data_IF_361817756146
#
_entry.id   IF_361817756146
#
_cell.length_a   1.000
_cell.length_b   1.000
_cell.length_c   1.000
_cell.angle_alpha   90.00
_cell.angle_beta   90.00
_cell.angle_gamma   90.00
#
_symmetry.space_group_name_H-M   'P 1'
#
loop_
_entity.id
_entity.type
_entity.pdbx_description
1 polymer ?
#
# COMPACT_ATOMS: atom_id res chain seq x y z
N UNK A 1 7.51 10.68 -15.61
CA UNK A 1 6.67 9.57 -16.14
C UNK A 1 7.33 8.00 -16.20
N UNK A 2 8.78 8.42 -16.53
CA UNK A 2 9.82 7.04 -17.07
C UNK A 2 10.37 6.03 -15.45
N UNK A 3 10.19 6.68 -14.42
CA UNK A 3 10.07 6.07 -12.88
C UNK A 3 8.80 5.50 -12.57
N UNK A 4 7.93 6.12 -12.60
CA UNK A 4 6.51 5.31 -12.16
C UNK A 4 6.21 4.19 -12.89
N UNK A 5 6.80 4.34 -14.91
CA UNK A 5 6.50 2.69 -15.61
C UNK A 5 7.76 1.92 -15.31
N UNK A 6 8.99 2.36 -14.54
CA UNK A 6 10.02 1.30 -14.26
C UNK A 6 9.65 0.57 -13.02
N UNK A 7 9.10 1.59 -12.18
CA UNK A 7 8.59 0.75 -11.14
C UNK A 7 6.75 0.11 -11.10
N UNK A 8 6.18 0.37 -11.62
CA UNK A 8 5.33 -0.59 -12.34
C UNK A 8 5.93 -1.63 -12.93
N UNK A 9 7.03 -1.89 -13.72
CA UNK A 9 6.52 -2.66 -14.39
C UNK A 9 7.51 -4.27 -13.24
N UNK A 10 8.75 -3.61 -12.66
CA UNK A 10 8.94 -4.58 -11.23
C UNK A 10 8.65 -4.62 -10.18
N UNK A 11 7.20 -4.13 -10.61
CA UNK A 11 5.97 -4.85 -8.95
C UNK A 11 5.83 -6.02 -8.93
N UNK A 12 6.06 -6.90 -9.22
CA UNK A 12 6.34 -8.36 -9.38
C UNK A 12 7.73 -8.89 -8.55
N UNK A 13 8.72 -8.41 -8.56
CA UNK A 13 10.11 -8.40 -8.06
C UNK A 13 10.20 -7.83 -6.53
N UNK A 14 9.06 -7.13 -6.38
CA UNK A 14 8.51 -6.47 -5.09
C UNK A 14 7.98 -7.02 -4.29
N UNK A 15 6.52 -7.48 -4.97
CA UNK A 15 5.89 -8.53 -4.25
C UNK A 15 5.40 -9.53 -5.39
N UNK A 16 5.24 -10.37 -5.04
CA UNK A 16 4.53 -11.69 -6.29
C UNK A 16 3.21 -11.25 -6.17
N UNK A 17 2.27 -10.82 -5.51
CA UNK A 17 0.87 -10.14 -5.62
C UNK A 17 0.83 -9.26 -6.79
N UNK A 18 1.80 -8.30 -7.24
CA UNK A 18 2.00 -7.10 -8.27
C UNK A 18 1.57 -6.14 -7.48
N UNK A 19 0.62 -6.01 -5.97
CA UNK A 19 -0.33 -5.11 -5.77
C UNK A 19 0.47 -4.19 -4.97
N UNK A 20 2.15 -3.77 -5.00
CA UNK A 20 3.00 -3.04 -3.90
C UNK A 20 4.19 -2.74 -5.51
N UNK A 21 3.98 -1.29 -4.91
CA UNK A 21 5.16 -0.47 -5.93
C UNK A 21 6.27 -0.05 -5.44
N UNK A 22 7.42 -0.22 -5.75
CA UNK A 22 8.57 0.65 -4.85
C UNK A 22 8.94 1.54 -5.85
N UNK A 23 9.17 2.67 -4.90
CA UNK A 23 10.34 3.57 -6.06
C UNK A 23 11.23 4.13 -5.27
N UNK A 24 12.11 3.34 -6.24
CA UNK A 24 13.53 3.51 -5.68
C UNK A 24 14.11 5.40 -5.40
N UNK A 25 13.28 6.14 -6.09
CA UNK A 25 13.60 7.65 -5.98
C UNK A 25 12.15 8.48 -6.11
N UNK A 26 11.61 8.89 -4.79
CA UNK A 26 10.23 10.35 -4.72
C UNK A 26 10.07 10.73 -6.02
N UNK A 27 8.87 10.66 -6.26
CA UNK A 27 8.45 11.87 -7.56
C UNK A 27 6.58 11.60 -7.31
N UNK A 28 6.20 13.16 -7.71
CA UNK A 28 4.68 12.98 -7.71
C UNK A 28 4.27 11.94 -9.19
N UNK A 29 3.54 10.80 -8.40
CA UNK A 29 3.45 9.55 -9.47
C UNK A 29 2.11 9.15 -9.23
N UNK A 30 1.33 10.04 -8.86
CA UNK A 30 -0.54 9.70 -8.97
C UNK A 30 -1.26 9.91 -10.45
N UNK A 31 -0.67 10.72 -10.98
CA UNK A 31 -1.29 10.95 -12.63
C UNK A 31 -0.82 10.34 -13.52
N UNK A 32 0.38 10.56 -13.30
CA UNK A 32 0.95 9.03 -14.50
C UNK A 32 1.02 7.16 -13.66
N UNK A 33 0.63 6.99 -12.74
CA UNK A 33 0.41 5.68 -12.21
C UNK A 33 -1.34 5.61 -13.13
N UNK A 34 -2.37 6.51 -12.61
CA UNK A 34 -3.48 6.21 -13.44
C UNK A 34 -3.62 6.00 -14.84
N UNK A 35 -2.55 6.75 -15.41
CA UNK A 35 -2.48 6.90 -17.21
C UNK A 35 -1.79 5.45 -17.12
N UNK A 36 -0.97 4.80 -17.41
CA UNK A 36 -0.25 3.62 -17.30
C UNK A 36 -1.31 2.54 -16.95
N UNK A 37 -1.86 2.79 -15.90
CA UNK A 37 -3.23 1.89 -15.88
C UNK A 37 -3.89 1.63 -16.60
N UNK A 38 -4.23 2.79 -16.99
CA UNK A 38 -5.31 2.71 -18.56
C UNK A 38 -4.73 1.88 -19.63
N UNK A 39 -3.57 2.44 -19.93
CA UNK A 39 -2.83 2.30 -21.09
C UNK A 39 -2.39 0.38 -21.12
N UNK A 40 -2.21 0.23 -20.03
CA UNK A 40 -1.58 -1.27 -19.85
C UNK A 40 -3.01 -1.86 -19.46
N UNK A 41 -4.12 -1.54 -19.54
CA UNK A 41 -5.34 -2.31 -18.85
C UNK A 41 -5.15 -2.93 -17.85
N UNK A 42 -4.52 -2.69 -16.43
CA UNK A 42 -4.30 -3.00 -15.54
C UNK A 42 -5.57 -2.52 -14.44
N UNK A 43 -6.45 -3.60 -14.41
CA UNK A 43 -7.94 -3.16 -13.59
C UNK A 43 -8.01 -3.77 -12.58
N UNK A 44 -9.17 -3.60 -11.58
CA UNK A 44 -9.54 -4.49 -10.67
C UNK A 44 -9.75 -6.16 -11.05
N UNK A 45 -10.26 -6.31 -12.00
CA UNK A 45 -10.08 -7.38 -12.88
C UNK A 45 -9.27 -8.62 -13.12
N UNK A 46 -7.83 -7.45 -13.16
CA UNK A 46 -6.59 -8.26 -13.33
C UNK A 46 -5.95 -9.11 -12.18
N UNK A 47 -6.65 -8.43 -10.91
CA UNK A 47 -6.15 -9.64 -9.67
C UNK A 47 -5.10 -9.01 -9.40
N UNK A 48 -4.20 -8.08 -10.26
CA UNK A 48 -2.75 -7.69 -9.79
C UNK A 48 -2.56 -5.73 -9.59
N UNK A 49 -4.05 -5.63 -9.58
CA UNK A 49 -3.78 -3.69 -9.83
C UNK A 49 -2.93 -3.14 -8.19
N UNK A 50 -2.05 -2.55 -8.53
CA UNK A 50 -1.68 -1.42 -7.41
C UNK A 50 -2.16 -1.05 -6.34
N UNK A 51 -1.93 -1.61 -4.97
CA UNK A 51 -2.47 -0.79 -3.79
C UNK A 51 -1.88 -0.41 -3.25
N UNK A 52 -0.88 -0.23 -3.52
CA UNK A 52 0.18 0.30 -1.96
C UNK A 52 1.62 0.87 -3.13
N UNK A 53 1.99 2.28 -2.69
CA UNK A 53 3.29 2.48 -3.01
C UNK A 53 3.92 2.77 -1.88
N UNK A 54 5.84 2.21 -2.10
CA UNK A 54 6.83 2.45 -1.11
C UNK A 54 7.87 3.58 -1.20
N UNK A 55 8.14 4.47 -0.95
CA UNK A 55 9.37 4.93 -1.10
C UNK A 55 9.87 5.49 0.22
N UNK A 56 10.88 6.11 0.24
CA UNK A 56 11.67 6.61 0.85
C UNK A 56 11.57 7.92 1.08
N UNK A 57 11.11 8.88 2.29
CA UNK A 57 11.27 10.28 2.57
C UNK A 57 12.61 10.96 2.92
N UNK A 58 12.44 12.50 2.88
CA UNK A 58 13.58 13.26 3.19
C UNK A 58 14.43 12.73 4.41
N UNK A 59 13.84 11.95 5.45
CA UNK A 59 14.04 11.75 6.45
C UNK A 59 14.85 10.19 6.52
N UNK A 60 14.99 9.21 5.62
CA UNK A 60 15.44 8.43 5.07
C UNK A 60 14.47 7.07 6.29
N UNK A 61 13.29 7.64 6.03
CA UNK A 61 11.99 7.28 6.31
C UNK A 61 11.41 6.35 5.38
N UNK A 62 10.65 4.96 5.67
CA UNK A 62 10.19 4.58 4.62
C UNK A 62 8.05 4.76 4.42
N UNK A 63 8.16 5.10 3.66
CA UNK A 63 6.19 5.92 4.03
C UNK A 63 5.59 4.32 2.65
N UNK A 64 4.16 4.11 3.29
CA UNK A 64 3.46 3.16 2.95
C UNK A 64 2.23 3.58 2.29
N UNK A 65 2.29 4.30 1.20
CA UNK A 65 0.58 5.03 0.68
C UNK A 65 -0.36 4.30 0.06
N UNK A 66 -1.43 4.32 0.83
CA UNK A 66 -2.39 3.70 -0.31
C UNK A 66 -2.80 4.45 -1.57
N UNK A 67 -3.08 3.92 -2.48
CA UNK A 67 -3.25 4.17 -3.72
C UNK A 67 -4.67 4.78 -3.75
N UNK A 68 -4.91 5.88 -3.98
CA UNK A 68 -6.37 6.14 -3.72
C UNK A 68 -7.16 5.52 -5.21
N UNK A 69 -8.92 5.72 -4.91
CA UNK A 69 -9.42 5.10 -6.18
C UNK A 69 -9.62 5.97 -6.95
N UNK A 70 -8.95 7.64 -7.16
CA UNK A 70 -9.18 8.17 -8.64
C UNK A 70 -8.29 9.32 -8.30
N UNK A 71 -7.13 9.89 -8.59
CA UNK A 71 -6.32 10.76 -8.54
C UNK A 71 -6.65 11.84 -7.30
N UNK A 72 -7.56 12.30 -7.50
CA UNK A 72 -7.96 13.55 -6.86
C UNK A 72 -8.80 12.53 -5.26
N UNK A 73 -9.21 11.82 -5.21
CA UNK A 73 -9.83 11.16 -4.47
C UNK A 73 -9.38 10.80 -2.83
N UNK A 74 -10.09 11.17 -1.74
CA UNK A 74 -9.49 11.11 -0.81
C UNK A 74 -9.98 9.50 0.23
N UNK A 75 -10.44 8.55 -0.80
CA UNK A 75 -10.74 6.99 -0.56
C UNK A 75 -9.57 6.60 -1.23
N UNK A 76 -8.80 5.70 -0.35
CA UNK A 76 -8.10 4.49 -0.29
C UNK A 76 -8.63 3.45 -0.95
N UNK A 77 -7.81 2.90 -2.09
CA UNK A 77 -8.57 1.65 -2.58
C UNK A 77 -8.30 0.44 -1.57
N UNK A 78 -7.17 -0.09 -1.14
CA UNK A 78 -7.18 -0.71 0.47
C UNK A 78 -6.39 0.74 1.64
N UNK A 79 -7.16 1.00 2.22
CA UNK A 79 -6.39 1.57 3.17
C UNK A 79 -5.74 1.00 4.25
N UNK A 80 -4.85 2.15 5.34
CA UNK A 80 -4.10 0.54 6.26
C UNK A 80 -4.99 0.20 6.95
N UNK A 81 -4.57 -0.71 7.93
CA UNK A 81 -5.84 -1.37 8.70
C UNK A 81 -6.35 -0.33 9.63
N UNK A 82 -7.87 -0.93 10.36
CA UNK A 82 -8.06 0.04 10.84
C UNK A 82 -7.90 0.20 12.88
N UNK A 83 -6.97 -1.41 12.94
CA UNK A 83 -6.42 -0.98 13.85
C UNK A 83 -5.09 -0.55 14.16
N UNK A 84 -4.37 0.27 13.20
CA UNK A 84 -2.84 0.46 13.58
C UNK A 84 -3.27 2.39 13.37
N UNK A 85 -4.85 2.80 12.99
CA UNK A 85 -4.49 4.13 12.63
C UNK A 85 -4.78 5.01 13.46
N UNK A 86 -4.23 5.75 13.60
CA UNK A 86 -3.76 6.74 14.64
C UNK A 86 -2.32 6.16 15.73
N UNK A 87 -2.05 5.08 15.36
CA UNK A 87 -0.72 4.68 16.58
C UNK A 87 0.63 5.16 16.19
N UNK A 88 1.41 5.08 16.71
CA UNK A 88 3.13 5.62 16.13
C UNK A 88 3.91 4.56 17.21
N UNK A 89 5.32 4.72 16.51
CA UNK A 89 6.20 4.42 17.43
C UNK A 89 6.21 2.72 17.87
N UNK A 90 6.37 2.51 19.26
CA UNK A 90 6.31 1.00 19.95
C UNK A 90 4.98 0.75 20.12
N UNK A 91 3.93 1.34 20.26
CA UNK A 91 2.50 1.02 20.43
C UNK A 91 1.92 0.62 19.12
N UNK A 92 2.37 1.26 17.67
CA UNK A 92 1.83 0.69 16.47
C UNK A 92 2.91 -0.92 16.29
N UNK A 93 4.13 -0.65 16.68
CA UNK A 93 5.19 -1.76 16.73
C UNK A 93 4.20 -2.73 16.93
N UNK A 94 3.59 -2.48 18.53
CA UNK A 94 3.25 -3.50 19.20
C UNK A 94 1.80 -4.12 18.42
N UNK A 95 1.34 -3.19 17.98
CA UNK A 95 -0.15 -3.48 17.61
C UNK A 95 0.23 -4.57 16.60
N UNK A 96 0.95 -3.85 15.66
CA UNK A 96 1.17 -5.02 13.99
C UNK A 96 2.15 -5.74 14.17
N UNK A 97 3.12 -5.77 15.37
CA UNK A 97 3.89 -6.75 15.63
C UNK A 97 5.00 -6.79 14.06
N UNK A 98 5.43 -5.22 13.91
CA UNK A 98 6.35 -4.91 12.98
C UNK A 98 7.10 -3.95 13.53
N UNK A 99 8.06 -4.08 13.95
CA UNK A 99 9.30 -3.81 14.49
C UNK A 99 9.23 -2.24 13.46
N UNK A 100 9.94 -1.26 14.47
CA UNK A 100 10.42 -0.09 13.80
C UNK A 100 9.72 0.72 13.15
N UNK A 101 8.08 0.74 13.04
CA UNK A 101 6.95 1.66 12.87
C UNK A 101 7.10 2.82 13.26
N UNK A 102 6.52 3.98 12.35
CA UNK A 102 6.75 5.20 12.87
C UNK A 102 5.03 5.93 13.15
N UNK A 103 4.24 6.09 11.87
CA UNK A 103 3.21 6.15 12.23
C UNK A 103 2.05 5.09 11.28
N UNK A 104 1.10 5.36 11.52
CA UNK A 104 -0.11 5.48 10.10
C UNK A 104 -1.62 6.51 10.79
N UNK A 105 -1.58 7.25 9.36
CA UNK A 105 -2.85 8.34 9.76
C UNK A 105 -4.13 7.98 10.07
N UNK A 106 -5.04 8.81 10.60
CA UNK A 106 -6.11 8.09 10.95
C UNK A 106 -7.26 7.58 10.06
N UNK A 107 -6.68 7.76 8.95
CA UNK A 107 -7.87 7.32 7.81
C UNK A 107 -6.82 6.57 6.76
N UNK A 108 -5.83 5.72 7.30
CA UNK A 108 -5.03 5.07 6.76
C UNK A 108 -4.26 5.47 5.40
N UNK A 109 -5.00 6.14 4.85
CA UNK A 109 -4.56 6.64 3.46
C UNK A 109 -2.37 6.61 3.74
N UNK A 110 -1.86 6.52 4.54
CA UNK A 110 -0.56 6.99 5.00
C UNK A 110 0.25 5.63 6.07
N UNK A 111 1.39 5.36 6.15
CA UNK A 111 1.83 4.79 6.85
C UNK A 111 3.61 4.74 6.76
N UNK A 112 4.36 4.60 7.80
CA UNK A 112 6.04 4.60 7.74
C UNK A 112 6.30 3.71 8.74
N UNK A 113 7.67 3.66 8.14
CA UNK A 113 8.70 2.91 9.30
C UNK A 113 9.64 3.27 8.52
N UNK A 114 10.77 2.75 9.72
CA UNK A 114 12.45 3.15 9.36
C UNK A 114 12.88 2.10 8.37
N UNK A 115 12.52 1.26 8.17
CA UNK A 115 12.94 0.30 7.23
C UNK A 115 12.05 0.15 5.82
N UNK A 116 12.56 -0.46 4.41
CA UNK A 116 11.80 -1.32 3.34
C UNK A 116 11.03 -1.97 4.12
N UNK A 117 12.13 -3.23 4.27
CA UNK A 117 11.52 -4.39 5.00
C UNK A 117 9.99 -4.34 5.94
N UNK A 118 10.53 -3.34 6.84
CA UNK A 118 9.35 -3.11 7.76
C UNK A 118 7.86 -2.02 6.76
N UNK A 119 8.18 -1.46 6.07
CA UNK A 119 7.10 -0.91 5.20
C UNK A 119 6.50 -1.95 4.31
N UNK A 120 7.31 -2.87 3.52
CA UNK A 120 6.65 -3.69 2.61
C UNK A 120 5.88 -5.31 3.73
N UNK A 121 6.37 -4.91 4.93
CA UNK A 121 5.56 -6.08 5.89
C UNK A 121 4.27 -5.43 6.01
N UNK A 122 4.51 -3.60 6.53
CA UNK A 122 2.84 -3.39 6.91
C UNK A 122 1.93 -3.21 5.35
N UNK A 123 2.55 -3.32 4.01
CA UNK A 123 1.72 -3.08 3.50
C UNK A 123 1.23 -5.00 2.83
N UNK A 124 2.08 -5.67 3.07
CA UNK A 124 1.39 -7.49 3.07
C UNK A 124 0.51 -7.87 3.80
N UNK A 125 0.97 -7.41 5.49
CA UNK A 125 0.15 -7.44 6.15
C UNK A 125 -1.49 -6.99 6.11
N UNK A 126 -1.31 -5.76 5.58
CA UNK A 126 -2.64 -4.94 4.99
C UNK A 126 -3.57 -5.96 4.08
N UNK A 127 -3.17 -6.36 2.73
CA UNK A 127 -3.51 -6.98 1.92
C UNK A 127 -4.06 -8.42 2.55
N UNK A 128 -2.98 -9.19 3.64
CA UNK A 128 -3.55 -10.56 3.93
C UNK A 128 -5.02 -10.32 4.67
N UNK A 129 -4.97 -9.54 5.76
CA UNK A 129 -6.03 -8.79 6.54
C UNK A 129 -7.26 -8.64 5.44
N UNK A 130 -7.17 -8.00 4.59
CA UNK A 130 -8.24 -7.27 3.80
C UNK A 130 -8.80 -9.11 3.07
N UNK A 131 -7.64 -9.82 2.81
CA UNK A 131 -8.24 -11.38 2.29
C UNK A 131 -9.12 -11.89 3.07
N UNK A 132 -8.79 -11.88 4.54
CA UNK A 132 -9.32 -12.78 5.07
C UNK A 132 -10.60 -12.38 6.04
N UNK A 133 -10.68 -11.00 6.06
CA UNK A 133 -12.12 -9.98 6.08
C UNK A 133 -13.36 -10.46 5.03
N UNK A 134 -13.12 -10.40 3.56
CA UNK A 134 -13.93 -10.60 2.65
C UNK A 134 -14.05 -11.93 2.65
N UNK A 135 -13.00 -13.08 3.10
CA UNK A 135 -13.45 -14.54 3.41
C UNK A 135 -14.69 -14.79 4.37
N UNK A 136 -14.30 -13.77 4.90
CA UNK A 136 -15.02 -14.22 6.32
C UNK A 136 -16.88 -13.64 6.08
N UNK A 137 -16.83 -12.23 5.42
CA UNK A 137 -18.11 -12.03 5.17
C UNK A 137 -18.96 -12.89 3.77
N UNK A 138 -18.07 -13.43 2.97
CA UNK A 138 -18.55 -14.51 2.01
C UNK A 138 -19.13 -15.84 2.37
N UNK A 139 -18.18 -16.43 3.64
CA UNK A 139 -19.05 -17.54 4.14
C UNK A 139 -20.30 -17.15 5.09
N UNK A 140 -20.37 -15.50 5.68
CA UNK A 140 -21.63 -15.54 6.24
C UNK A 140 -22.58 -15.11 5.45
N UNK A 141 -22.49 -15.02 4.56
CA UNK A 141 -23.92 -14.82 3.49
C UNK A 141 -24.90 -15.59 2.67
N UNK A 142 -23.71 -17.27 2.81
CA UNK A 142 -24.48 -18.26 2.33
C UNK A 142 -24.99 -18.99 3.25
N UNK A 143 -25.45 -18.47 4.66
CA UNK A 143 -26.36 -19.12 5.77
C UNK A 143 -27.16 -18.33 5.64
#
# INVERSE_FOLDING_TARGET
REIVATALSKRFEVDPSGAIIKFEQFCPWKEHLFDLEKELGITEATGNRPLYVLYEDTSRRWRVQAIPVEPDSFASRLPLPESWRGFRDEELSGKSGIADCVFVHHSGFIGGNKTLDGALSMARQSLALSNSEEAQMKRQRVE
#
